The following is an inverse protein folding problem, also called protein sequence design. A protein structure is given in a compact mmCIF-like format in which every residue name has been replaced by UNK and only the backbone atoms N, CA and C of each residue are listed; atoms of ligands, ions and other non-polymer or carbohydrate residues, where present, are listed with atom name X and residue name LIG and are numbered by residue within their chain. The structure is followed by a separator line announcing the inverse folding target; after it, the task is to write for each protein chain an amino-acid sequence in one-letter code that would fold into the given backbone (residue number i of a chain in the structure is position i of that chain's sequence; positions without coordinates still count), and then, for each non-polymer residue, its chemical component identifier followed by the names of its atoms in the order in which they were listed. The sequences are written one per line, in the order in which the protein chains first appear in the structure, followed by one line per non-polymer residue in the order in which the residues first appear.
data_IF_457808183756
#
_entry.id   IF_457808183756
#
_cell.length_a   1.000
_cell.length_b   1.000
_cell.length_c   1.000
_cell.angle_alpha   90.00
_cell.angle_beta   90.00
_cell.angle_gamma   90.00
#
_symmetry.space_group_name_H-M   'P 1'
#
loop_
_entity.id
_entity.type
_entity.pdbx_description
1 polymer ?
#
# COMPACT_ATOMS: atom_id res chain seq x y z
N UNK A 1 -4.36 -9.29 21.44
CA UNK A 1 -3.16 -8.15 20.47
C UNK A 1 -3.66 -7.43 20.36
N UNK A 2 -2.91 -5.86 20.47
CA UNK A 2 -2.81 -4.70 19.67
C UNK A 2 -3.14 -5.08 18.62
N UNK A 3 -3.91 -3.86 18.03
CA UNK A 3 -3.96 -3.98 16.44
C UNK A 3 -3.01 -4.00 15.68
N UNK A 4 -2.88 -4.41 14.80
CA UNK A 4 -1.78 -4.40 13.70
C UNK A 4 -1.80 -2.75 13.25
N UNK A 5 -0.09 -2.56 12.88
CA UNK A 5 -0.04 -1.01 11.82
C UNK A 5 -0.51 -1.67 10.45
N UNK A 6 -1.32 -0.40 10.09
CA UNK A 6 -1.59 -0.81 8.67
C UNK A 6 -0.73 0.78 7.83
N UNK A 7 0.09 0.09 6.58
CA UNK A 7 1.34 0.90 5.91
C UNK A 7 0.48 0.86 4.75
N UNK A 8 0.29 1.83 4.23
CA UNK A 8 -0.04 1.69 2.30
C UNK A 8 0.72 2.45 1.28
N UNK A 9 1.37 1.98 0.62
CA UNK A 9 2.11 2.66 -0.23
C UNK A 9 1.46 2.88 -1.50
N UNK A 10 0.74 3.91 -1.98
CA UNK A 10 0.31 4.33 -2.91
C UNK A 10 0.72 5.72 -3.62
N UNK A 11 0.56 5.40 -5.19
CA UNK A 11 0.91 6.50 -5.85
C UNK A 11 -0.32 6.32 -6.85
N UNK A 12 -0.42 7.25 -7.46
CA UNK A 12 -1.48 8.05 -8.75
C UNK A 12 -0.52 7.07 -10.13
N UNK A 13 0.72 7.47 -10.43
CA UNK A 13 1.44 6.94 -11.46
C UNK A 13 2.02 5.56 -11.05
N UNK A 14 1.54 5.06 -12.29
CA UNK A 14 2.84 3.96 -12.58
C UNK A 14 4.23 4.09 -12.23
N UNK A 15 5.09 2.84 -12.28
CA UNK A 15 6.84 3.77 -12.51
C UNK A 15 7.35 4.03 -10.80
N UNK A 16 6.42 4.69 -10.57
CA UNK A 16 6.69 5.62 -9.61
C UNK A 16 7.93 4.96 -8.04
N UNK A 17 7.99 3.76 -8.27
CA UNK A 17 8.84 3.01 -7.29
C UNK A 17 7.82 2.40 -6.28
N UNK A 18 6.50 1.93 -6.15
CA UNK A 18 5.96 1.81 -4.85
C UNK A 18 6.18 0.20 -4.69
N UNK A 19 6.10 -0.30 -5.29
CA UNK A 19 6.85 -2.26 -4.96
C UNK A 19 8.21 -2.51 -4.40
N UNK A 20 9.03 -1.34 -5.09
CA UNK A 20 10.57 -1.39 -4.60
C UNK A 20 10.32 -0.60 -3.12
N UNK A 21 9.68 0.55 -2.94
CA UNK A 21 9.95 1.57 -2.00
C UNK A 21 8.72 0.13 -0.28
N UNK A 22 7.67 -0.47 -0.80
CA UNK A 22 7.16 -1.44 0.01
C UNK A 22 8.33 -2.73 0.55
N UNK A 23 8.66 -3.22 -0.49
CA UNK A 23 9.51 -4.17 -0.73
C UNK A 23 10.98 -3.89 0.29
N UNK A 24 11.64 -2.80 0.44
CA UNK A 24 12.58 -1.92 1.79
C UNK A 24 11.25 -2.03 2.64
N UNK A 25 10.53 -1.27 3.34
CA UNK A 25 10.19 -1.29 4.10
C UNK A 25 9.61 -2.58 4.83
N UNK A 26 8.97 -3.39 3.93
CA UNK A 26 8.43 -4.98 4.49
C UNK A 26 9.94 -5.68 5.20
N UNK A 27 11.38 -5.78 4.72
CA UNK A 27 12.47 -5.84 4.34
C UNK A 27 13.28 -5.32 5.86
N UNK A 28 13.06 -4.43 5.84
CA UNK A 28 13.30 -3.34 7.14
C UNK A 28 12.77 -4.07 8.57
N UNK A 29 11.02 -3.97 8.86
CA UNK A 29 10.47 -4.51 9.44
C UNK A 29 11.05 -5.99 9.56
N UNK A 30 10.99 -6.99 8.89
CA UNK A 30 11.16 -8.04 9.11
C UNK A 30 12.50 -8.61 9.83
N UNK A 31 13.57 -7.89 9.50
CA UNK A 31 15.08 -7.63 10.35
C UNK A 31 15.22 -7.06 11.60
N UNK A 32 13.79 -6.16 12.14
CA UNK A 32 13.21 -5.74 12.87
C UNK A 32 12.80 -6.57 14.32
N UNK A 33 12.21 -7.88 13.21
CA UNK A 33 11.92 -8.53 14.11
C UNK A 33 10.13 -8.79 14.03
N UNK A 34 9.73 -7.64 13.91
CA UNK A 34 8.50 -7.49 13.34
C UNK A 34 7.74 -9.09 12.70
N UNK A 35 6.49 -9.49 13.14
CA UNK A 35 5.73 -10.09 12.18
C UNK A 35 5.30 -9.28 11.06
N UNK A 36 4.96 -9.36 10.13
CA UNK A 36 4.58 -8.74 8.75
C UNK A 36 3.94 -9.36 8.15
N UNK A 37 2.88 -8.43 7.58
CA UNK A 37 1.56 -9.85 6.41
C UNK A 37 1.98 -8.41 5.41
N UNK A 38 2.02 -8.90 4.29
CA UNK A 38 1.90 -8.54 3.20
C UNK A 38 0.41 -8.62 2.22
N UNK A 39 0.22 -7.61 1.35
CA UNK A 39 -0.86 -7.44 0.15
C UNK A 39 -0.68 -6.89 -0.89
N UNK A 40 -0.72 -7.49 -2.16
CA UNK A 40 -0.44 -6.52 -3.23
C UNK A 40 -1.83 -6.48 -4.15
N UNK A 41 -1.93 -5.31 -4.15
CA UNK A 41 -3.27 -4.98 -4.93
C UNK A 41 -2.84 -4.79 -5.92
N UNK A 42 -1.67 -4.78 -6.92
CA UNK A 42 -1.23 -5.03 -8.24
C UNK A 42 -1.83 -6.15 -8.82
N UNK A 43 -2.87 -6.40 -8.94
CA UNK A 43 -3.22 -8.22 -9.58
C UNK A 43 -2.68 -8.44 -10.54
N UNK A 44 -2.32 -7.45 -11.48
CA UNK A 44 -1.36 -8.05 -12.76
C UNK A 44 -0.07 -8.12 -12.51
N UNK A 45 0.72 -6.74 -11.67
CA UNK A 45 2.18 -7.52 -11.72
C UNK A 45 2.90 -7.87 -10.56
N UNK A 46 1.82 -7.85 -9.68
CA UNK A 46 2.70 -8.51 -8.13
C UNK A 46 3.66 -8.76 -8.08
N UNK A 47 4.18 -7.85 -7.84
CA UNK A 47 5.76 -7.37 -8.20
C UNK A 47 6.24 -7.38 -6.92
N UNK A 48 5.91 -7.19 -5.52
CA UNK A 48 6.43 -7.58 -3.82
C UNK A 48 5.91 -9.07 -3.83
N UNK A 49 4.67 -9.37 -4.44
CA UNK A 49 4.17 -11.27 -4.12
C UNK A 49 5.51 -11.93 -4.71
N UNK A 50 5.67 -11.30 -5.89
CA UNK A 50 7.31 -12.19 -6.69
C UNK A 50 8.26 -12.05 -6.23
N UNK A 51 8.71 -11.07 -5.54
CA UNK A 51 9.72 -10.59 -4.53
C UNK A 51 10.06 -11.93 -4.17
N UNK A 52 9.38 -11.58 -2.70
CA UNK A 52 8.96 -12.32 -1.52
C UNK A 52 8.93 -13.88 -2.05
N UNK A 53 8.18 -14.75 -2.80
CA UNK A 53 7.91 -15.67 -3.27
C UNK A 53 9.57 -16.40 -3.65
N UNK A 54 10.47 -15.26 -4.57
CA UNK A 54 11.68 -15.88 -5.04
C UNK A 54 12.84 -15.48 -4.26
N UNK A 55 12.73 -14.54 -3.34
CA UNK A 55 13.54 -14.55 -1.93
C UNK A 55 13.35 -15.80 -1.32
N UNK A 56 11.77 -16.30 -1.32
CA UNK A 56 11.69 -17.74 -0.06
C UNK A 56 12.39 -18.67 -1.11
N UNK A 57 12.49 -19.28 -2.19
CA UNK A 57 12.67 -20.40 -2.95
C UNK A 57 14.32 -19.61 -2.64
N UNK A 58 15.02 -18.93 -3.32
CA UNK A 58 16.68 -18.94 -2.97
C UNK A 58 16.96 -18.98 -1.48
N UNK A 59 15.99 -18.68 -0.50
CA UNK A 59 16.49 -18.54 0.53
C UNK A 59 16.46 -20.26 1.47
N UNK A 60 15.39 -20.99 0.78
CA UNK A 60 15.34 -22.52 0.86
C UNK A 60 16.43 -23.19 0.26
N UNK A 61 16.89 -22.65 -1.22
CA UNK A 61 17.54 -23.28 -2.38
C UNK A 61 19.34 -23.33 -1.35
N UNK A 62 19.54 -22.12 -0.70
CA UNK A 62 20.69 -22.04 -0.04
C UNK A 62 20.70 -22.31 1.45
N UNK A 63 19.91 -23.12 2.33
CA UNK A 63 19.76 -23.04 3.26
C UNK A 63 19.36 -22.06 4.44
N UNK A 64 19.75 -20.62 4.08
CA UNK A 64 19.78 -19.52 4.41
C UNK A 64 18.27 -18.98 5.22
N UNK A 65 18.71 -18.73 6.51
CA UNK A 65 17.52 -18.44 7.39
C UNK A 65 17.05 -17.13 7.24
N UNK A 66 16.29 -16.61 6.45
CA UNK A 66 15.91 -15.42 6.03
C UNK A 66 14.56 -15.10 6.45
N UNK A 67 13.91 -13.46 6.75
CA UNK A 67 12.90 -13.51 7.43
C UNK A 67 12.13 -13.06 6.43
N UNK A 68 10.73 -13.81 6.87
CA UNK A 68 9.76 -13.97 5.31
C UNK A 68 8.53 -13.04 6.09
N UNK A 69 7.28 -12.60 5.05
CA UNK A 69 6.31 -11.88 5.51
C UNK A 69 5.56 -12.74 5.68
N UNK A 70 4.23 -12.76 5.96
CA UNK A 70 3.18 -13.69 5.40
C UNK A 70 2.69 -12.81 4.75
N UNK A 71 1.75 -13.36 3.37
CA UNK A 71 1.01 -13.46 2.48
C UNK A 71 -0.13 -14.14 2.17
N UNK A 72 -1.60 -13.40 3.15
CA UNK A 72 -2.94 -13.90 2.93
C UNK A 72 -3.24 -14.21 1.63
N UNK A 73 -3.57 -15.33 1.30
CA UNK A 73 -4.54 -15.56 -0.02
C UNK A 73 -5.40 -14.49 -0.57
N UNK A 74 -4.98 -14.27 -1.74
CA UNK A 74 -6.18 -13.48 -2.40
C UNK A 74 -6.78 -13.99 -3.47
N UNK A 75 -6.16 -15.10 -3.94
CA UNK A 75 -6.75 -16.21 -5.35
C UNK A 75 -5.83 -15.51 -6.29
N UNK A 76 -6.08 -16.52 -7.53
CA UNK A 76 -5.24 -16.22 -8.60
C UNK A 76 -5.49 -14.28 -9.13
N UNK A 77 -4.44 -13.90 -8.93
CA UNK A 77 -4.43 -12.31 -9.68
C UNK A 77 -4.83 -12.09 -11.38
N UNK A 78 -4.41 -13.22 -12.30
CA UNK A 78 -4.74 -12.81 -13.12
C UNK A 78 -6.63 -12.75 -13.53
N UNK A 79 -7.04 -13.47 -12.52
CA UNK A 79 -8.39 -14.23 -12.13
C UNK A 79 -8.97 -13.31 -12.09
N UNK A 80 -8.25 -12.55 -10.36
CA UNK A 80 -9.24 -11.73 -9.90
C UNK A 80 -8.99 -10.23 -10.69
N UNK A 81 -7.78 -9.91 -11.32
CA UNK A 81 -7.92 -8.72 -11.99
C UNK A 81 -9.10 -8.35 -12.94
N UNK A 82 -10.12 -9.38 -13.18
CA UNK A 82 -10.81 -9.70 -14.73
C UNK A 82 -12.38 -9.81 -13.67
N UNK A 83 -12.28 -9.68 -12.39
CA UNK A 83 -13.59 -10.24 -11.67
C UNK A 83 -14.06 -8.86 -11.21
N UNK A 84 -15.75 -8.53 -11.35
CA UNK A 84 -15.66 -7.30 -10.61
C UNK A 84 -15.70 -6.78 -9.43
N UNK A 85 -15.51 -5.53 -8.98
CA UNK A 85 -15.46 -4.96 -8.15
C UNK A 85 -15.61 -5.65 -6.61
N UNK A 86 -16.98 -5.91 -6.55
CA UNK A 86 -17.67 -6.86 -5.37
C UNK A 86 -16.73 -8.30 -5.39
N UNK A 87 -16.49 -8.71 -6.10
CA UNK A 87 -15.54 -9.94 -5.70
C UNK A 87 -14.11 -9.37 -5.21
N UNK A 88 -13.58 -8.27 -5.88
CA UNK A 88 -12.10 -8.13 -5.50
C UNK A 88 -12.21 -7.63 -3.94
N UNK A 89 -13.20 -6.77 -3.89
CA UNK A 89 -13.26 -6.15 -2.46
C UNK A 89 -13.34 -7.19 -1.67
N UNK A 90 -14.65 -7.86 -1.55
CA UNK A 90 -14.86 -9.78 -0.68
C UNK A 90 -13.43 -10.11 -0.64
N UNK A 91 -12.35 -10.17 -1.98
CA UNK A 91 -11.44 -11.20 -1.06
C UNK A 91 -9.68 -10.62 -0.68
N UNK A 92 -9.74 -8.98 -1.13
CA UNK A 92 -9.06 -7.83 -0.72
C UNK A 92 -9.31 -7.66 1.10
N UNK A 93 -10.89 -7.98 1.76
CA UNK A 93 -11.79 -8.18 3.21
C UNK A 93 -11.14 -9.33 3.54
N UNK A 94 -11.37 -10.60 3.21
CA UNK A 94 -11.23 -11.29 3.49
C UNK A 94 -9.95 -11.78 4.19
N UNK A 95 -8.70 -11.18 3.32
CA UNK A 95 -7.29 -11.37 3.45
C UNK A 95 -6.50 -10.48 4.45
N UNK A 96 -7.79 -8.52 4.38
CA UNK A 96 -7.19 -7.92 5.09
C UNK A 96 -7.36 -8.71 6.84
N UNK A 97 -8.51 -9.36 6.89
CA UNK A 97 -9.25 -9.69 8.05
C UNK A 97 -7.98 -11.33 9.06
N UNK A 98 -7.40 -12.14 8.03
CA UNK A 98 -6.79 -13.08 8.44
C UNK A 98 -5.66 -12.21 8.53
N UNK A 99 -4.92 -11.00 8.00
CA UNK A 99 -3.59 -10.69 8.04
C UNK A 99 -3.54 -9.89 9.94
N UNK A 100 -5.08 -9.47 9.96
CA UNK A 100 -5.13 -8.78 11.45
C UNK A 100 -4.92 -9.58 12.46
N UNK A 101 -5.35 -11.12 12.33
CA UNK A 101 -4.96 -11.92 13.31
C UNK A 101 -3.13 -12.42 13.64
N UNK A 102 -2.61 -11.98 12.53
CA UNK A 102 -1.26 -12.52 12.38
C UNK A 102 0.00 -11.74 12.53
N UNK A 103 -0.19 -10.23 12.41
CA UNK A 103 0.88 -9.81 12.25
C UNK A 103 0.91 -8.46 13.10
N UNK A 104 2.19 -7.79 13.27
CA UNK A 104 2.21 -6.61 14.28
C UNK A 104 2.21 -5.70 12.79
N UNK A 105 2.51 -5.52 11.79
CA UNK A 105 2.64 -4.65 10.59
C UNK A 105 1.48 -5.05 9.62
N UNK A 106 0.59 -4.63 8.65
CA UNK A 106 0.34 -5.45 7.51
C UNK A 106 0.28 -3.94 6.38
N UNK A 107 1.64 -4.71 5.39
CA UNK A 107 1.90 -3.47 4.88
C UNK A 107 1.10 -3.85 3.48
N UNK A 108 0.67 -2.67 2.58
CA UNK A 108 -0.11 -2.97 1.72
C UNK A 108 0.21 -2.11 0.29
N UNK A 109 0.68 -2.71 -0.65
CA UNK A 109 1.18 -2.31 -1.93
C UNK A 109 0.01 -1.84 -2.97
N UNK A 110 -0.51 -0.60 -3.57
CA UNK A 110 -1.11 -0.53 -4.61
C UNK A 110 -0.82 -0.08 -5.67
N UNK A 111 -1.93 -0.68 -6.65
CA UNK A 111 -1.77 -0.13 -8.11
C UNK A 111 -1.49 1.23 -8.35
N UNK A 112 -1.23 1.38 -9.46
CA UNK A 112 -1.10 2.55 -9.93
C UNK A 112 -2.46 3.19 -10.74
N UNK A 113 -3.34 4.43 -10.44
CA UNK A 113 -4.23 4.78 -10.18
C UNK A 113 -5.17 4.74 -9.52
N UNK A 114 -6.54 5.22 -9.60
CA UNK A 114 -7.68 5.17 -8.53
C UNK A 114 -8.61 4.12 -8.72
N UNK A 115 -8.46 3.07 -8.06
CA UNK A 115 -8.74 2.01 -8.31
C UNK A 115 -9.74 1.74 -6.81
N UNK A 116 -10.98 0.81 -6.62
CA UNK A 116 -11.74 0.75 -5.36
C UNK A 116 -10.82 -0.11 -4.62
N UNK A 117 -10.10 -0.94 -4.96
CA UNK A 117 -9.20 -1.90 -3.96
C UNK A 117 -7.66 -0.34 -2.94
N UNK A 118 -7.39 0.65 -4.25
CA UNK A 118 -6.35 1.49 -3.73
C UNK A 118 -7.35 2.59 -2.51
N UNK A 119 -8.47 3.05 -2.85
CA UNK A 119 -9.13 3.94 -1.82
C UNK A 119 -9.66 3.14 -0.83
N UNK A 120 -10.21 1.74 -0.79
CA UNK A 120 -10.47 0.61 0.33
C UNK A 120 -9.21 0.82 0.92
N UNK A 121 -8.08 0.48 0.32
CA UNK A 121 -6.45 0.10 1.44
C UNK A 121 -6.69 1.52 2.03
N UNK A 122 -6.33 2.73 1.38
CA UNK A 122 -6.32 3.88 1.84
C UNK A 122 -7.27 4.29 3.36
N UNK A 123 -8.39 3.95 2.89
CA UNK A 123 -8.82 4.12 4.24
C UNK A 123 -8.96 3.17 5.42
N UNK A 124 -8.38 2.27 5.01
CA UNK A 124 -7.92 1.10 5.93
C UNK A 124 -6.40 1.57 6.88
N UNK A 125 -5.63 2.68 6.10
CA UNK A 125 -4.42 2.78 6.53
C UNK A 125 -4.31 3.49 8.14
N UNK A 126 -2.84 3.14 8.46
CA UNK A 126 -2.85 4.34 9.87
C UNK A 126 -1.43 5.37 9.17
N UNK A 127 -0.51 4.68 8.01
CA UNK A 127 0.11 5.71 7.24
C UNK A 127 -0.08 5.15 6.05
N UNK A 128 -0.34 6.19 5.41
CA UNK A 128 0.22 6.43 3.66
C UNK A 128 1.18 6.75 3.42
N UNK A 129 2.01 6.16 2.59
CA UNK A 129 3.49 6.67 2.22
C UNK A 129 3.33 6.64 0.17
N UNK A 130 3.90 7.39 0.01
CA UNK A 130 3.97 7.69 -1.25
C UNK A 130 5.33 8.15 -2.09
N UNK A 131 5.70 7.20 -2.86
CA UNK A 131 7.21 7.55 -3.48
C UNK A 131 6.64 8.95 -4.45
N UNK A 132 7.65 9.51 -4.64
CA UNK A 132 7.82 10.64 -5.73
C UNK A 132 9.10 10.83 -6.08
N UNK A 133 9.52 10.84 -7.53
CA UNK A 133 10.44 11.52 -8.09
C UNK A 133 10.90 12.80 -7.77
N UNK A 134 12.12 13.57 -8.30
CA UNK A 134 12.10 14.79 -8.04
C UNK A 134 12.33 15.45 -9.19
N UNK A 135 11.23 15.23 -10.22
CA UNK A 135 10.80 15.87 -11.18
C UNK A 135 9.36 16.88 -10.80
N UNK A 136 9.69 17.79 -11.72
CA UNK A 136 8.39 18.25 -12.03
C UNK A 136 7.11 17.81 -12.14
N UNK A 137 6.62 17.06 -12.81
CA UNK A 137 5.79 15.74 -13.12
C UNK A 137 5.31 15.63 -12.24
N UNK A 138 5.95 15.10 -11.40
CA UNK A 138 5.55 14.41 -9.59
C UNK A 138 4.71 15.27 -8.92
N UNK A 139 5.55 16.71 -8.82
CA UNK A 139 5.01 17.63 -8.26
C UNK A 139 3.49 18.01 -8.31
N UNK A 140 2.76 17.66 -9.72
CA UNK A 140 1.64 17.64 -9.97
C UNK A 140 0.82 16.44 -9.13
N UNK A 141 1.37 15.63 -8.82
CA UNK A 141 0.96 14.48 -7.93
C UNK A 141 0.36 15.05 -6.69
N UNK A 142 0.86 16.12 -6.09
CA UNK A 142 0.59 16.78 -4.67
C UNK A 142 -0.55 18.13 -4.92
N UNK A 143 -0.15 18.17 -6.03
CA UNK A 143 -1.56 19.77 -6.76
C UNK A 143 -1.11 20.51 -7.94
N UNK A 144 -1.55 21.31 -8.35
CA UNK A 144 -1.48 22.10 -9.72
C UNK A 144 -0.66 23.41 -8.97
N UNK A 145 0.73 23.72 -9.45
CA UNK A 145 1.06 24.78 -8.27
C UNK A 145 1.72 25.88 -9.81
N UNK A 146 1.37 27.49 -9.61
CA UNK A 146 1.18 28.31 -10.52
C UNK A 146 2.71 28.67 -10.16
N UNK A 147 3.33 28.26 -11.98
CA UNK A 147 4.50 28.41 -12.27
C UNK A 147 5.58 29.41 -12.09
N UNK A 148 4.87 30.39 -11.97
CA UNK A 148 5.46 32.33 -11.59
C UNK A 148 5.57 32.29 -10.23
N UNK A 149 4.57 32.44 -9.50
CA UNK A 149 4.19 32.78 -8.28
C UNK A 149 4.44 31.05 -6.88
N UNK A 150 4.75 30.38 -7.62
CA UNK A 150 4.58 28.95 -6.84
C UNK A 150 3.46 28.49 -5.65
N UNK A 151 2.42 29.24 -5.93
CA UNK A 151 1.34 29.11 -5.01
C UNK A 151 0.75 27.54 -5.80
N UNK A 152 0.17 27.00 -4.91
CA UNK A 152 -0.73 25.84 -4.95
C UNK A 152 -2.56 26.41 -5.74
N UNK A 153 -2.74 26.00 -6.88
CA UNK A 153 -4.13 26.69 -7.54
C UNK A 153 -4.90 25.74 -6.93
N UNK A 154 -4.88 24.32 -6.70
CA UNK A 154 -5.67 23.20 -6.30
C UNK A 154 -4.89 21.88 -6.21
N UNK A 155 -5.59 21.23 -5.02
CA UNK A 155 -5.12 19.51 -5.21
C UNK A 155 -5.12 18.98 -6.13
N UNK A 156 -4.13 18.09 -5.79
CA UNK A 156 -4.38 16.96 -7.46
C UNK A 156 -5.45 16.32 -6.70
N UNK A 157 -5.99 15.08 -7.88
CA UNK A 157 -7.28 13.73 -7.62
C UNK A 157 -6.54 12.72 -6.17
N UNK A 158 -5.07 12.23 -6.89
CA UNK A 158 -4.52 11.99 -5.58
C UNK A 158 -4.49 12.29 -4.16
N UNK A 159 -4.11 13.98 -4.24
CA UNK A 159 -4.18 14.31 -2.58
C UNK A 159 -5.79 14.27 -1.89
N UNK A 160 -6.82 14.95 -3.61
CA UNK A 160 -8.01 14.65 -2.81
C UNK A 160 -7.97 13.27 -2.36
N UNK A 161 -8.24 12.08 -2.63
CA UNK A 161 -8.15 11.16 -1.90
C UNK A 161 -7.68 10.56 -0.68
N UNK A 162 -6.53 11.01 -0.56
CA UNK A 162 -5.62 10.98 0.83
C UNK A 162 -6.44 11.79 1.56
N UNK A 163 -6.81 12.73 1.37
CA UNK A 163 -8.07 13.89 2.13
C UNK A 163 -8.81 13.22 2.13
N UNK A 164 -10.08 12.99 1.37
CA UNK A 164 -11.21 11.81 1.64
C UNK A 164 -10.96 10.71 2.54
N UNK A 165 -10.08 9.85 2.59
CA UNK A 165 -9.88 8.74 3.40
C UNK A 165 -9.51 9.24 4.27
N UNK A 166 -8.74 10.24 4.80
CA UNK A 166 -8.87 11.25 6.02
C UNK A 166 -9.80 11.54 7.02
N UNK A 167 -10.83 12.00 6.14
CA UNK A 167 -11.72 12.95 6.71
C UNK A 167 -12.97 11.09 7.14
N UNK A 168 -12.88 10.81 6.23
CA UNK A 168 -13.47 9.14 6.74
C UNK A 168 -13.59 9.01 7.44
N UNK A 169 -11.72 8.08 8.07
CA UNK A 169 -11.58 7.59 8.94
C UNK A 169 -11.48 8.79 10.33
N UNK A 170 -11.73 9.85 10.47
CA UNK A 170 -11.82 10.86 11.30
C UNK A 170 -13.36 10.58 11.75
N UNK A 171 -14.42 10.84 10.48
CA UNK A 171 -15.59 10.52 11.20
C UNK A 171 -16.19 9.24 11.81
N UNK A 172 -15.38 7.97 10.89
CA UNK A 172 -15.76 6.81 11.35
C UNK A 172 -15.48 6.25 12.84
N UNK A 173 -14.29 6.51 13.00
CA UNK A 173 -13.20 5.95 14.04
C UNK A 173 -12.90 6.78 15.46
N UNK A 174 -13.30 8.44 15.22
CA UNK A 174 -13.09 9.90 15.71
C UNK A 174 -11.70 10.58 15.53
N UNK A 175 -11.96 11.88 16.28
CA UNK A 175 -11.03 12.90 15.92
C UNK A 175 -9.68 12.35 15.88
N UNK A 176 -9.30 11.26 16.76
CA UNK A 176 -7.95 10.33 16.98
C UNK A 176 -7.16 9.33 15.91
N UNK A 177 -8.15 9.05 15.42
CA UNK A 177 -8.11 8.04 14.37
C UNK A 177 -7.49 9.15 12.97
N UNK A 178 -6.08 9.51 13.40
CA UNK A 178 -5.74 10.39 12.20
C UNK A 178 -4.80 9.17 11.15
N UNK A 179 -4.64 9.50 9.83
CA UNK A 179 -4.02 8.88 8.69
C UNK A 179 -2.44 9.49 8.56
N UNK A 180 -1.57 9.17 8.77
CA UNK A 180 -0.26 9.98 8.64
C UNK A 180 0.40 9.56 6.94
N UNK A 181 0.36 10.98 6.40
CA UNK A 181 0.82 10.97 4.93
C UNK A 181 2.47 11.33 4.59
N UNK A 182 3.21 10.14 4.59
CA UNK A 182 4.42 10.48 4.36
C UNK A 182 4.61 10.28 3.01
N UNK A 183 5.19 11.55 2.44
CA UNK A 183 6.09 11.51 1.19
C UNK A 183 7.44 11.20 1.17
N UNK A 184 7.85 10.14 0.17
CA UNK A 184 9.78 10.15 0.21
C UNK A 184 9.49 10.21 -1.48
#
# INVERSE_FOLDING_TARGET
MADPTVIVVGNEKGGAGKSTLAIHIVTGLLHAGKRVAIIDLDLRQRSMSRFFANRAAWAEANGAGLPMPTEPDMGDGKTLAKADEAEQLNRFEAAFAEARNRADVILIDTPGGDTVLSRTAHGLADQIVTPMNDSFVDFDLLGQVDPVTLDLLKPSIYSESVWEARKHRAITQGRHAQIDWIVV
#
